data_IF_355971805214
#
_entry.id   IF_355971805214
#
_cell.length_a   1.000
_cell.length_b   1.000
_cell.length_c   1.000
_cell.angle_alpha   90.00
_cell.angle_beta   90.00
_cell.angle_gamma   90.00
#
_symmetry.space_group_name_H-M   'P 1'
#
loop_
_entity.id
_entity.type
_entity.pdbx_description
1 polymer ?
#
# COMPACT_ATOMS: atom_id res chain seq x y z
N UNK A 1 4.51 1.01 7.06
CA UNK A 1 3.69 -0.36 7.72
C UNK A 1 3.64 -1.81 7.56
N UNK A 2 2.53 -2.40 6.79
CA UNK A 2 2.54 -3.44 6.54
C UNK A 2 3.77 -4.58 5.65
N UNK A 3 4.50 -3.90 5.06
CA UNK A 3 5.74 -4.57 4.25
C UNK A 3 6.59 -4.45 4.99
N UNK A 4 6.60 -3.78 6.25
CA UNK A 4 7.74 -3.60 7.12
C UNK A 4 7.79 -4.44 8.38
N UNK A 5 6.74 -4.95 8.64
CA UNK A 5 6.00 -5.83 9.81
C UNK A 5 5.99 -7.42 8.52
N UNK A 6 5.56 -7.67 7.53
CA UNK A 6 6.32 -8.79 7.08
C UNK A 6 7.16 -9.24 6.52
N UNK A 7 8.34 -8.08 6.34
CA UNK A 7 9.52 -8.35 6.05
C UNK A 7 10.43 -8.55 7.12
N UNK A 8 9.92 -9.22 8.21
CA UNK A 8 10.51 -9.66 9.70
C UNK A 8 10.04 -10.91 9.85
N UNK A 9 9.35 -11.79 8.72
CA UNK A 9 9.39 -12.99 8.86
C UNK A 9 10.58 -13.62 8.14
N UNK A 10 10.97 -14.70 8.32
CA UNK A 10 12.31 -15.41 7.98
C UNK A 10 12.26 -16.08 6.37
N UNK A 11 10.81 -16.17 6.34
CA UNK A 11 10.63 -16.56 5.05
C UNK A 11 10.13 -15.70 4.05
N UNK A 12 10.08 -14.62 4.18
CA UNK A 12 9.65 -13.39 3.20
C UNK A 12 10.65 -12.71 2.74
N UNK A 13 10.54 -13.00 1.50
CA UNK A 13 11.55 -11.69 0.79
C UNK A 13 10.78 -10.70 0.34
N UNK A 14 11.54 -9.20 0.53
CA UNK A 14 10.47 -8.01 0.14
C UNK A 14 11.29 -7.33 -0.70
N UNK A 15 10.82 -7.44 -2.05
CA UNK A 15 11.09 -6.52 -2.89
C UNK A 15 10.20 -5.43 -3.22
N UNK A 16 9.79 -4.46 -1.93
CA UNK A 16 8.79 -3.63 -2.50
C UNK A 16 8.04 -2.98 -3.39
N UNK A 17 8.56 -1.73 -3.97
CA UNK A 17 8.10 -0.90 -5.17
C UNK A 17 8.92 -1.58 -6.17
N UNK A 18 8.59 -2.71 -7.09
CA UNK A 18 9.58 -2.69 -7.66
C UNK A 18 9.42 -1.88 -9.15
N UNK A 19 8.36 -0.75 -9.32
CA UNK A 19 8.07 0.13 -10.16
C UNK A 19 8.36 1.39 -9.54
N UNK A 20 9.06 1.88 -9.12
CA UNK A 20 9.60 2.78 -8.61
C UNK A 20 11.01 3.14 -8.40
N UNK A 21 11.66 3.00 -9.20
CA UNK A 21 12.92 3.22 -9.69
C UNK A 21 14.09 3.61 -8.35
N UNK A 22 13.73 4.56 -7.55
CA UNK A 22 14.13 4.96 -6.42
C UNK A 22 14.26 3.94 -4.99
N UNK A 23 13.43 3.22 -5.15
CA UNK A 23 12.89 2.27 -4.16
C UNK A 23 13.63 1.22 -4.51
N UNK A 24 14.54 0.66 -3.39
CA UNK A 24 15.35 -1.07 -3.14
C UNK A 24 15.01 -1.52 -1.51
N UNK A 25 14.79 -2.60 -1.74
CA UNK A 25 14.18 -2.95 -0.10
C UNK A 25 14.98 -4.84 -0.46
N UNK A 26 15.19 -5.54 -1.15
CA UNK A 26 15.91 -7.00 -1.40
C UNK A 26 16.13 -6.73 -2.80
N UNK A 27 17.67 -7.56 -3.39
CA UNK A 27 18.42 -7.55 -4.52
C UNK A 27 17.95 -9.00 -4.58
N UNK A 28 17.57 -9.60 -5.78
CA UNK A 28 17.65 -10.96 -6.32
C UNK A 28 19.19 -11.28 -6.22
N UNK A 29 19.05 -12.83 -5.41
CA UNK A 29 21.26 -13.39 -5.25
C UNK A 29 21.49 -13.47 -6.62
N UNK A 30 20.76 -13.49 -7.68
CA UNK A 30 21.61 -13.71 -8.96
C UNK A 30 21.88 -12.12 -9.94
N UNK A 31 21.69 -10.64 -8.99
CA UNK A 31 21.84 -9.67 -9.91
C UNK A 31 23.06 -9.06 -9.04
N UNK A 32 23.62 -8.32 -9.35
CA UNK A 32 24.45 -6.79 -8.70
C UNK A 32 23.43 -5.65 -8.58
N UNK A 33 23.74 -4.72 -7.80
CA UNK A 33 22.83 -3.71 -7.24
C UNK A 33 22.50 -3.12 -8.72
N UNK A 34 23.65 -2.83 -9.22
CA UNK A 34 23.87 -2.07 -10.62
C UNK A 34 22.90 -2.72 -11.24
N UNK A 35 22.81 -3.92 -11.86
CA UNK A 35 22.07 -4.36 -12.82
C UNK A 35 20.59 -4.65 -12.67
N UNK A 36 20.55 -5.27 -10.82
CA UNK A 36 18.97 -4.71 -10.74
C UNK A 36 19.04 -3.49 -10.73
N UNK A 37 19.04 -2.53 -10.63
CA UNK A 37 18.73 -1.29 -10.62
C UNK A 37 18.52 -0.57 -12.37
N UNK A 38 19.16 -1.15 -12.88
CA UNK A 38 19.14 -1.05 -14.53
C UNK A 38 18.22 -1.77 -15.00
N UNK A 39 18.05 -3.40 -14.68
CA UNK A 39 16.74 -3.67 -14.82
C UNK A 39 15.53 -3.41 -14.53
N UNK A 40 15.33 -3.18 -13.01
CA UNK A 40 14.07 -2.36 -12.84
C UNK A 40 13.51 -1.01 -13.27
N UNK A 41 14.42 -0.40 -13.84
CA UNK A 41 14.56 1.06 -14.45
C UNK A 41 14.22 0.61 -16.26
N UNK A 42 14.61 -0.30 -16.74
CA UNK A 42 14.48 -0.36 -18.16
C UNK A 42 13.39 -0.84 -18.50
N UNK A 43 13.17 -2.24 -17.61
CA UNK A 43 12.14 -3.26 -18.08
C UNK A 43 11.92 -4.20 -16.86
N UNK A 44 11.24 -3.37 -15.90
CA UNK A 44 11.00 -4.06 -14.62
C UNK A 44 9.87 -5.16 -14.48
N UNK A 45 9.18 -5.57 -15.78
CA UNK A 45 8.57 -6.70 -16.03
C UNK A 45 9.44 -7.95 -16.31
N UNK A 46 10.83 -7.74 -17.10
CA UNK A 46 11.35 -8.55 -17.12
C UNK A 46 12.62 -9.10 -15.80
N UNK A 47 12.62 -7.95 -15.17
CA UNK A 47 13.02 -8.18 -13.79
C UNK A 47 12.08 -9.39 -12.95
N UNK A 48 10.88 -8.67 -13.22
CA UNK A 48 10.04 -10.10 -12.24
C UNK A 48 10.31 -11.16 -12.60
N UNK A 49 9.73 -11.43 -14.12
CA UNK A 49 9.93 -12.89 -14.97
C UNK A 49 10.93 -13.75 -14.33
N UNK A 50 12.20 -12.73 -14.51
CA UNK A 50 13.54 -13.69 -14.79
C UNK A 50 14.26 -14.10 -13.61
N UNK A 51 13.93 -12.73 -12.88
CA UNK A 51 14.84 -13.12 -11.07
C UNK A 51 14.08 -13.27 -10.00
N UNK A 52 12.80 -12.71 -10.21
CA UNK A 52 11.92 -12.71 -8.95
C UNK A 52 10.92 -14.13 -9.03
N UNK A 53 10.20 -14.38 -9.95
CA UNK A 53 9.14 -15.23 -10.15
C UNK A 53 10.10 -16.61 -9.47
N UNK A 54 11.14 -16.87 -10.69
CA UNK A 54 12.23 -18.15 -10.44
C UNK A 54 12.39 -18.35 -8.94
N UNK A 55 11.92 -18.99 -8.52
CA UNK A 55 12.06 -19.35 -6.64
C UNK A 55 13.96 -20.16 -6.80
N UNK A 56 14.13 -19.91 -6.17
CA UNK A 56 15.59 -20.93 -4.80
C UNK A 56 14.52 -20.93 -3.96
N UNK A 57 15.06 -21.89 -3.38
CA UNK A 57 14.36 -22.59 -1.92
C UNK A 57 15.04 -21.92 -1.26
N UNK A 58 14.30 -21.35 0.00
CA UNK A 58 14.61 -20.72 1.15
C UNK A 58 14.12 -21.18 2.46
N UNK A 59 15.03 -21.91 3.29
CA UNK A 59 14.80 -23.35 4.38
C UNK A 59 14.58 -24.52 4.42
N UNK A 60 14.70 -25.12 2.44
CA UNK A 60 13.74 -26.01 2.00
C UNK A 60 12.54 -25.85 1.63
N UNK A 61 11.57 -24.52 1.66
CA UNK A 61 10.76 -24.44 1.40
C UNK A 61 10.65 -22.91 -0.16
N UNK A 62 9.63 -23.10 -0.80
CA UNK A 62 9.32 -22.27 -1.84
C UNK A 62 9.38 -20.71 -1.24
N UNK A 63 10.25 -19.57 -1.94
CA UNK A 63 10.14 -18.49 -1.22
C UNK A 63 8.53 -17.52 -1.09
N UNK A 64 8.53 -16.77 -0.45
CA UNK A 64 7.35 -16.38 -0.04
C UNK A 64 8.23 -14.72 -0.30
N UNK A 65 7.97 -14.23 -2.17
CA UNK A 65 8.48 -12.99 -2.66
C UNK A 65 7.57 -11.96 -2.27
N UNK A 66 7.27 -10.78 -2.01
CA UNK A 66 6.19 -10.05 -1.67
C UNK A 66 7.23 -8.68 -2.65
N UNK A 67 5.76 -8.43 -3.17
CA UNK A 67 5.85 -6.49 -3.82
C UNK A 67 4.87 -6.19 -3.93
N UNK A 68 4.99 -4.48 -4.30
CA UNK A 68 3.80 -3.60 -4.13
C UNK A 68 3.68 -3.32 -5.23
N UNK A 69 2.08 -2.80 -5.65
CA UNK A 69 1.71 -2.28 -6.81
C UNK A 69 1.00 -1.53 -6.41
N UNK A 70 1.12 0.00 -6.65
CA UNK A 70 0.40 1.07 -6.16
C UNK A 70 -0.59 1.24 -7.61
N UNK A 71 -2.04 2.01 -7.33
CA UNK A 71 -2.90 1.81 -8.13
C UNK A 71 -2.52 2.86 -9.31
N UNK A 72 -1.81 3.71 -9.28
CA UNK A 72 -1.15 4.65 -10.47
C UNK A 72 -0.30 3.76 -11.34
N UNK A 73 0.46 2.71 -10.56
CA UNK A 73 1.58 1.97 -11.78
C UNK A 73 0.66 0.66 -12.12
N UNK A 74 -0.91 0.23 -11.64
CA UNK A 74 -1.40 -0.44 -12.86
C UNK A 74 -2.13 0.21 -13.86
N UNK A 75 -2.30 1.26 -13.25
CA UNK A 75 -3.19 2.18 -14.65
C UNK A 75 -2.01 2.92 -15.54
N UNK A 76 -0.70 2.48 -15.81
CA UNK A 76 0.06 3.24 -16.36
C UNK A 76 -0.02 2.53 -17.55
N UNK A 77 0.96 2.55 -18.77
CA UNK A 77 1.24 1.39 -19.84
C UNK A 77 2.05 0.25 -19.37
N UNK A 78 3.27 0.51 -18.19
CA UNK A 78 3.81 -0.76 -18.10
C UNK A 78 2.85 -1.16 -16.99
N UNK A 79 1.93 -0.92 -15.90
CA UNK A 79 1.17 -1.14 -15.26
C UNK A 79 0.09 -2.12 -16.32
N UNK A 80 -0.42 -2.26 -17.30
CA UNK A 80 -1.12 -3.39 -18.30
C UNK A 80 -0.24 -4.36 -18.22
N UNK A 81 0.84 -3.86 -19.29
CA UNK A 81 1.97 -4.67 -19.48
C UNK A 81 2.14 -6.03 -18.04
N UNK A 82 2.08 -5.37 -16.70
CA UNK A 82 2.33 -6.57 -15.38
C UNK A 82 1.04 -7.08 -15.74
N UNK A 83 0.21 -6.76 -15.92
CA UNK A 83 -1.16 -7.09 -15.05
C UNK A 83 -1.40 -8.76 -16.71
N UNK A 84 -1.06 -7.94 -17.91
CA UNK A 84 -0.69 -9.58 -18.75
C UNK A 84 -0.06 -10.46 -18.49
N UNK A 85 1.02 -10.23 -17.38
CA UNK A 85 2.14 -11.37 -17.12
C UNK A 85 1.24 -11.98 -15.51
N UNK A 86 0.69 -10.72 -14.76
CA UNK A 86 -0.10 -11.67 -13.81
C UNK A 86 -0.87 -12.90 -13.92
N UNK A 87 -1.57 -12.05 -15.07
CA UNK A 87 -3.12 -12.89 -14.69
C UNK A 87 -2.80 -14.47 -15.26
N UNK A 88 -2.01 -14.84 -16.28
CA UNK A 88 -1.40 -16.45 -16.19
C UNK A 88 -1.30 -17.05 -14.82
N UNK A 89 -1.06 -16.33 -13.90
CA UNK A 89 -0.38 -17.16 -13.05
C UNK A 89 -1.29 -16.61 -11.59
N UNK A 90 -2.84 -16.32 -11.98
CA UNK A 90 -3.37 -15.72 -11.09
C UNK A 90 -3.85 -17.06 -9.95
N UNK A 91 -3.24 -18.81 -10.04
CA UNK A 91 -3.69 -19.40 -9.42
C UNK A 91 -2.20 -19.40 -8.41
N UNK A 92 -1.16 -19.48 -9.03
CA UNK A 92 -0.02 -19.19 -7.88
C UNK A 92 0.06 -17.52 -7.43
N UNK A 93 -0.89 -16.75 -7.41
CA UNK A 93 -0.81 -15.49 -6.96
C UNK A 93 -1.53 -15.23 -5.80
N UNK A 94 -0.96 -14.49 -4.49
CA UNK A 94 -1.95 -14.51 -3.53
C UNK A 94 -1.67 -12.93 -3.47
N UNK A 95 -2.72 -12.08 -3.85
CA UNK A 95 -3.12 -10.81 -4.26
C UNK A 95 -3.97 -10.10 -2.37
N UNK A 96 -2.96 -9.71 -1.71
CA UNK A 96 -3.41 -8.56 -0.35
C UNK A 96 -3.79 -7.51 -0.97
N UNK A 97 -5.43 -6.98 -1.03
CA UNK A 97 -6.04 -5.36 -1.13
C UNK A 97 -5.63 -4.75 -0.09
N UNK A 98 -4.87 -3.86 0.34
CA UNK A 98 -4.94 -2.54 1.61
C UNK A 98 -5.60 -1.78 0.77
N UNK A 99 -7.05 -1.61 1.53
CA UNK A 99 -7.73 -0.40 1.22
C UNK A 99 -8.13 0.42 2.75
N UNK A 100 -8.32 1.63 2.54
CA UNK A 100 -8.38 2.76 3.68
C UNK A 100 -9.62 3.15 3.32
N UNK A 101 -10.36 2.51 4.02
CA UNK A 101 -12.41 2.88 4.34
C UNK A 101 -12.25 4.76 3.93
N UNK A 102 -11.65 5.53 4.93
CA UNK A 102 -11.74 6.94 4.70
C UNK A 102 -11.30 8.00 3.17
N UNK A 103 -11.83 8.08 2.03
CA UNK A 103 -11.20 8.24 0.83
C UNK A 103 -10.63 9.82 1.40
N UNK A 104 -11.43 10.39 2.08
CA UNK A 104 -11.09 11.97 2.70
C UNK A 104 -9.53 11.95 3.18
N UNK A 105 -9.18 10.73 4.15
CA UNK A 105 -8.44 11.25 5.01
C UNK A 105 -7.11 10.14 4.10
N UNK A 106 -7.14 9.28 3.44
CA UNK A 106 -6.75 9.08 2.58
C UNK A 106 -5.81 10.16 1.71
N UNK A 107 -6.78 10.97 0.99
CA UNK A 107 -6.51 12.18 0.38
C UNK A 107 -5.78 12.90 1.22
N UNK A 108 -6.26 13.45 2.42
CA UNK A 108 -5.09 14.62 3.40
C UNK A 108 -4.42 14.09 3.67
N UNK A 109 -3.73 12.31 3.80
CA UNK A 109 -2.76 12.11 4.13
C UNK A 109 -1.84 11.75 2.96
N UNK A 110 -1.90 11.64 1.80
CA UNK A 110 -1.20 12.11 0.36
C UNK A 110 -0.88 13.65 0.01
N UNK A 111 -1.79 14.30 0.65
CA UNK A 111 -1.48 16.20 0.39
C UNK A 111 -0.27 16.37 1.85
N UNK A 112 -0.33 15.52 2.78
CA UNK A 112 0.74 16.18 3.97
C UNK A 112 2.21 15.21 3.27
N UNK A 113 1.83 14.20 2.22
CA UNK A 113 3.55 13.40 2.09
C UNK A 113 3.52 13.97 1.07
N UNK A 114 3.30 14.76 0.35
CA UNK A 114 3.49 15.66 -0.87
C UNK A 114 4.40 16.71 0.09
N UNK A 115 4.03 17.15 0.44
CA UNK A 115 4.18 18.64 1.49
C UNK A 115 5.53 18.55 2.45
N UNK A 116 5.01 17.60 2.97
CA UNK A 116 6.67 17.15 3.41
C UNK A 116 7.83 16.27 3.43
N UNK A 117 7.53 15.59 2.23
CA UNK A 117 8.35 15.09 1.51
C UNK A 117 8.92 13.34 2.31
N UNK A 118 8.41 13.20 3.65
CA UNK A 118 8.26 12.07 4.56
C UNK A 118 6.84 11.55 5.04
N UNK A 119 7.35 10.07 4.33
CA UNK A 119 5.65 9.42 4.63
C UNK A 119 5.79 8.84 6.06
N UNK A 120 7.13 8.34 6.69
CA UNK A 120 7.02 7.60 7.71
C UNK A 120 8.21 8.44 8.93
N UNK A 121 7.88 8.41 10.11
CA UNK A 121 8.90 8.37 11.74
C UNK A 121 9.59 7.55 11.64
N UNK A 122 10.71 7.44 12.28
CA UNK A 122 11.50 6.06 12.25
C UNK A 122 11.30 6.35 14.01
N UNK A 123 10.97 5.21 14.91
CA UNK A 123 10.66 5.80 16.27
C UNK A 123 11.70 6.25 17.27
N UNK A 124 11.95 7.26 17.80
CA UNK A 124 13.17 7.62 19.02
C UNK A 124 13.20 9.08 17.96
N UNK A 125 12.80 9.55 17.14
CA UNK A 125 13.43 10.52 16.41
C UNK A 125 12.22 11.75 17.11
N UNK A 126 12.78 12.89 16.87
CA UNK A 126 11.56 14.38 17.26
C UNK A 126 10.85 14.16 15.96
N UNK A 127 9.49 14.01 17.02
CA UNK A 127 8.48 14.12 15.53
C UNK A 127 8.09 15.65 14.82
N UNK A 128 7.98 15.58 13.51
CA UNK A 128 7.98 16.54 12.87
C UNK A 128 6.43 17.83 13.46
N UNK A 129 7.07 18.97 13.61
CA UNK A 129 5.59 19.47 13.69
C UNK A 129 4.21 19.14 12.99
N UNK A 130 2.80 19.30 13.41
CA UNK A 130 2.53 19.07 12.66
C UNK A 130 1.86 20.39 11.79
N UNK A 131 1.88 20.22 9.95
CA UNK A 131 1.56 21.24 9.70
C UNK A 131 0.74 22.05 9.75
N UNK A 132 0.56 23.28 9.44
CA UNK A 132 -0.29 24.59 10.14
C UNK A 132 -1.56 23.55 9.11
N UNK A 133 -2.63 23.81 9.40
CA UNK A 133 -3.63 23.41 9.07
C UNK A 133 -3.80 23.81 7.41
N UNK A 134 -4.53 23.47 6.59
CA UNK A 134 -4.72 23.78 5.02
C UNK A 134 -5.94 24.01 4.31
N UNK A 135 -6.34 24.94 3.84
CA UNK A 135 -7.37 24.65 2.74
C UNK A 135 -7.38 23.70 1.96
N UNK A 136 -8.76 22.65 1.71
CA UNK A 136 -8.50 22.04 0.89
C UNK A 136 -9.70 22.27 -0.66
N UNK A 137 -9.34 22.35 -1.84
CA UNK A 137 -10.64 22.74 -2.58
C UNK A 137 -11.31 21.39 -2.69
N UNK A 138 -12.82 21.93 -3.16
CA UNK A 138 -13.83 21.09 -3.00
C UNK A 138 -13.69 20.62 -4.23
N UNK A 139 -13.80 20.96 -5.33
CA UNK A 139 -12.98 19.91 -6.31
C UNK A 139 -12.06 18.83 -6.07
N UNK A 140 -10.86 19.34 -5.69
CA UNK A 140 -9.89 18.75 -5.34
C UNK A 140 -10.40 17.21 -4.54
N UNK A 141 -11.18 17.76 -3.66
CA UNK A 141 -11.30 16.96 -2.65
C UNK A 141 -12.53 15.98 -3.48
N UNK A 142 -13.97 15.84 -3.99
CA UNK A 142 -14.33 15.05 -4.52
C UNK A 142 -13.63 14.59 -5.62
N UNK A 143 -13.08 14.62 -6.82
CA UNK A 143 -11.99 14.08 -7.71
C UNK A 143 -11.32 13.05 -7.08
N UNK A 144 -10.30 13.15 -5.93
CA UNK A 144 -9.74 12.52 -5.07
C UNK A 144 -10.31 11.35 -4.37
N UNK A 145 -11.64 11.89 -3.90
CA UNK A 145 -12.47 10.80 -2.94
C UNK A 145 -12.95 9.95 -4.19
N UNK A 146 -13.52 10.30 -5.48
CA UNK A 146 -14.06 9.46 -6.54
C UNK A 146 -13.36 8.98 -7.18
N UNK A 147 -11.63 9.34 -7.35
CA UNK A 147 -10.41 8.62 -8.67
C UNK A 147 -10.30 7.38 -7.20
N UNK A 148 -10.19 7.92 -6.17
CA UNK A 148 -9.64 6.49 -5.39
C UNK A 148 -10.69 5.49 -4.99
N UNK A 149 -12.01 5.84 -5.02
CA UNK A 149 -13.17 4.63 -5.09
C UNK A 149 -12.94 3.94 -6.60
N UNK A 150 -12.63 4.60 -7.81
CA UNK A 150 -13.16 3.87 -8.76
C UNK A 150 -11.49 2.90 -8.62
N UNK A 151 -10.85 3.33 -8.15
CA UNK A 151 -9.31 2.67 -8.44
C UNK A 151 -9.56 1.17 -7.46
N UNK A 152 -9.99 1.66 -6.53
CA UNK A 152 -10.79 0.45 -5.31
C UNK A 152 -11.23 -0.78 -6.04
N UNK A 153 -12.33 -0.08 -6.93
CA UNK A 153 -13.30 -0.63 -7.27
C UNK A 153 -12.99 -1.14 -8.80
N UNK A 154 -11.98 -0.56 -9.56
CA UNK A 154 -10.92 -1.25 -11.14
C UNK A 154 -10.25 -2.87 -10.19
N UNK A 155 -9.67 -2.36 -9.23
CA UNK A 155 -8.50 -3.67 -8.34
C UNK A 155 -9.76 -4.91 -8.52
N UNK A 156 -11.13 -4.89 -7.51
CA UNK A 156 -11.72 -5.66 -7.02
C UNK A 156 -11.90 -6.14 -8.43
N UNK A 157 -12.42 -5.25 -9.43
CA UNK A 157 -13.59 -6.46 -10.82
C UNK A 157 -11.82 -7.31 -11.37
N UNK A 158 -10.80 -6.49 -11.34
CA UNK A 158 -9.92 -6.96 -12.12
C UNK A 158 -9.23 -8.41 -11.33
N UNK A 159 -9.47 -8.34 -10.18
CA UNK A 159 -8.74 -9.51 -9.61
C UNK A 159 -9.74 -10.53 -9.21
N UNK A 160 -10.99 -10.48 -9.85
CA UNK A 160 -12.11 -11.35 -9.10
C UNK A 160 -12.25 -12.87 -9.83
N UNK A 161 -11.59 -12.70 -10.67
CA UNK A 161 -11.95 -14.31 -11.00
C UNK A 161 -10.31 -15.07 -10.55
N UNK A 162 -9.62 -14.21 -9.62
CA UNK A 162 -8.39 -15.09 -8.88
C UNK A 162 -8.65 -15.66 -7.84
N UNK A 163 -7.98 -16.91 -7.71
CA UNK A 163 -8.65 -18.05 -6.44
C UNK A 163 -8.27 -17.10 -5.23
N UNK A 164 -7.04 -16.74 -4.95
CA UNK A 164 -6.35 -16.05 -3.92
C UNK A 164 -6.19 -14.95 -3.56
N UNK A 165 -7.36 -14.07 -2.94
CA UNK A 165 -7.65 -12.82 -2.52
C UNK A 165 -7.80 -12.42 -1.45
N UNK A 166 -7.15 -11.84 -0.59
CA UNK A 166 -7.66 -10.87 0.59
C UNK A 166 -7.89 -9.39 0.36
N UNK A 167 -8.64 -8.86 1.15
CA UNK A 167 -9.12 -7.21 1.26
C UNK A 167 -8.70 -7.27 2.73
N UNK A 168 -7.73 -6.60 2.74
CA UNK A 168 -7.34 -6.02 4.02
C UNK A 168 -7.34 -4.66 4.45
N UNK A 169 -8.46 -3.94 5.42
CA UNK A 169 -8.76 -2.56 5.87
C UNK A 169 -7.44 -1.97 6.67
N UNK A 170 -6.91 -0.64 6.23
CA UNK A 170 -6.31 0.13 6.87
C UNK A 170 -6.47 0.45 8.47
N UNK A 171 -7.82 0.65 8.88
CA UNK A 171 -8.14 1.05 10.22
C UNK A 171 -8.06 -0.18 10.90
N UNK A 172 -8.41 -1.72 10.47
CA UNK A 172 -8.39 -2.49 11.04
C UNK A 172 -6.86 -3.15 11.17
N UNK A 173 -6.23 -2.72 10.36
CA UNK A 173 -4.27 -2.96 11.03
C UNK A 173 -3.76 -2.35 11.36
N UNK A 174 -4.39 -0.90 11.71
CA UNK A 174 -4.24 0.04 12.38
C UNK A 174 -4.69 -0.46 14.13
N UNK A 175 -6.25 -0.87 14.08
CA UNK A 175 -7.04 -1.24 15.61
C UNK A 175 -6.07 -2.57 16.05
N UNK A 176 -6.55 -3.82 14.99
CA UNK A 176 -6.63 -4.34 15.43
C UNK A 176 -5.33 -4.74 15.25
N UNK A 177 -3.75 -4.82 15.08
CA UNK A 177 -2.55 -5.07 14.19
C UNK A 177 -2.31 -6.26 14.53
N UNK A 178 -2.35 -6.75 15.50
CA UNK A 178 -1.51 -8.33 15.58
C UNK A 178 -2.87 -9.10 15.13
N UNK A 179 -3.95 -8.68 15.18
CA UNK A 179 -5.15 -10.06 14.88
C UNK A 179 -4.95 -9.75 13.41
N UNK A 180 -4.52 -8.86 12.65
CA UNK A 180 -4.75 -8.30 10.98
C UNK A 180 -3.40 -8.96 10.40
N UNK A 181 -2.33 -8.88 11.21
CA UNK A 181 -1.19 -9.58 10.80
C UNK A 181 -0.98 -10.92 10.53
N UNK A 182 -2.01 -11.70 11.80
CA UNK A 182 -1.71 -12.63 12.07
C UNK A 182 -2.89 -13.56 11.11
N UNK A 183 -3.84 -13.11 11.06
CA UNK A 183 -4.67 -13.25 9.22
C UNK A 183 -3.93 -13.18 8.21
N UNK A 184 -2.92 -12.19 8.02
CA UNK A 184 -2.20 -11.90 6.68
C UNK A 184 -1.08 -13.29 6.80
N UNK A 185 -0.52 -13.66 7.83
CA UNK A 185 0.20 -14.92 7.68
C UNK A 185 -0.09 -16.32 7.70
N UNK A 186 -1.93 -16.24 8.00
CA UNK A 186 -2.65 -17.75 7.42
C UNK A 186 -2.97 -17.22 6.24
N UNK A 187 -3.01 -16.47 5.64
CA UNK A 187 -3.47 -16.35 4.35
C UNK A 187 -2.28 -16.42 3.18
N UNK A 188 -0.84 -16.80 3.84
CA UNK A 188 0.01 -16.54 3.07
C UNK A 188 0.63 -17.57 3.45
N UNK A 189 -0.22 -18.94 3.76
CA UNK A 189 0.43 -20.22 4.52
C UNK A 189 1.88 -19.81 5.54
N UNK A 190 1.46 -19.07 6.42
CA UNK A 190 2.98 -19.15 7.16
C UNK A 190 2.51 -18.98 8.51
N UNK A 191 3.38 -19.82 9.25
CA UNK A 191 3.84 -19.41 10.63
C UNK A 191 3.81 -18.17 11.53
N UNK A 192 2.51 -18.05 12.35
CA UNK A 192 2.45 -16.30 12.72
C UNK A 192 3.71 -16.20 13.43
N UNK A 193 4.19 -14.64 13.10
CA UNK A 193 5.42 -14.58 14.22
C UNK A 193 4.90 -13.05 14.72
N UNK A 194 5.55 -12.51 16.21
CA UNK A 194 5.30 -11.42 16.39
C UNK A 194 6.21 -10.47 16.30
N UNK A 195 5.38 -9.48 15.13
CA UNK A 195 6.52 -8.28 14.71
C UNK A 195 6.97 -7.45 15.48
N UNK A 196 8.06 -7.16 15.77
CA UNK A 196 8.53 -5.30 16.17
C UNK A 196 7.89 -4.44 15.41
N UNK A 197 7.32 -3.26 16.38
CA UNK A 197 6.66 -2.18 15.86
C UNK A 197 8.09 -1.23 15.45
N UNK A 198 8.37 -0.99 14.30
CA UNK A 198 9.81 -0.36 14.46
C UNK A 198 9.24 0.97 13.27
N UNK A 199 7.97 1.68 13.32
CA UNK A 199 7.78 2.36 12.88
C UNK A 199 6.03 2.71 12.87
N UNK A 200 5.72 3.76 13.84
CA UNK A 200 4.13 4.63 13.93
C UNK A 200 3.91 5.55 12.89
N UNK A 201 3.06 5.21 12.00
CA UNK A 201 2.50 6.85 11.74
C UNK A 201 1.87 7.91 12.62
N UNK A 202 2.23 8.89 12.39
CA UNK A 202 1.80 10.14 13.26
C UNK A 202 0.22 10.75 11.88
N UNK A 203 -0.86 9.78 12.06
CA UNK A 203 -1.95 10.37 11.65
C UNK A 203 -2.95 10.98 12.72
N UNK A 204 -2.46 12.40 12.09
CA UNK A 204 -3.97 13.43 12.83
C UNK A 204 -4.99 12.81 12.02
N UNK A 205 -5.88 13.25 13.21
CA UNK A 205 -7.54 13.01 11.75
C UNK A 205 -6.83 14.49 11.03
N UNK A 206 -8.27 13.78 9.72
CA UNK A 206 -8.34 15.34 8.89
C UNK A 206 -9.10 16.43 9.13
N UNK A 207 -10.28 16.53 10.44
CA UNK A 207 -10.61 17.38 10.93
C UNK A 207 -9.87 18.31 10.91
N UNK A 208 -8.33 18.48 12.00
CA UNK A 208 -7.53 18.92 12.31
C UNK A 208 -6.55 19.41 11.48
N UNK A 209 -6.17 18.60 10.45
CA UNK A 209 -5.41 19.53 9.66
C UNK A 209 -5.63 20.45 7.97
N UNK A 210 -7.16 19.84 7.69
CA UNK A 210 -8.15 20.71 6.83
C UNK A 210 -8.83 22.29 7.53
N UNK A 211 -8.27 23.31 7.18
CA UNK A 211 -8.25 24.18 7.86
C UNK A 211 -9.96 24.92 7.49
N UNK A 212 -10.47 24.40 6.06
CA UNK A 212 -11.95 24.21 6.00
C UNK A 212 -12.86 23.17 6.05
N UNK A 213 -12.07 22.27 6.71
CA UNK A 213 -13.07 21.00 7.46
C UNK A 213 -14.51 21.06 7.31
N UNK A 214 -15.15 22.24 8.04
CA UNK A 214 -16.71 21.80 8.20
C UNK A 214 -17.12 22.04 7.27
N UNK A 215 -16.92 23.38 6.65
CA UNK A 215 -17.27 24.29 4.81
C UNK A 215 -17.38 22.75 4.34
N UNK A 216 -16.67 21.80 4.07
CA UNK A 216 -16.81 20.78 3.36
C UNK A 216 -17.55 19.33 3.76
N UNK A 217 -17.82 19.29 4.69
CA UNK A 217 -18.41 18.30 5.86
C UNK A 217 -20.05 18.73 5.06
N UNK A 218 -20.32 20.08 5.59
CA UNK A 218 -21.68 20.66 5.15
C UNK A 218 -21.83 20.12 3.30
N UNK A 219 -20.80 20.60 2.54
CA UNK A 219 -21.12 20.52 1.14
C UNK A 219 -20.92 19.42 0.72
N UNK A 220 -20.31 17.80 1.29
CA UNK A 220 -20.70 16.89 1.10
C UNK A 220 -21.89 16.06 1.93
N UNK A 221 -22.42 16.45 3.03
CA UNK A 221 -23.36 16.14 3.97
C UNK A 221 -24.46 14.88 2.76
N UNK A 222 -25.07 15.22 2.04
CA UNK A 222 -26.01 14.85 1.04
C UNK A 222 -25.63 14.08 -0.10
N UNK A 223 -24.57 13.74 -0.08
CA UNK A 223 -23.70 13.02 -1.10
C UNK A 223 -23.08 12.10 -0.82
N UNK A 224 -22.80 10.80 -1.60
CA UNK A 224 -22.62 9.83 -1.15
C UNK A 224 -21.07 9.85 -0.82
N UNK A 225 -20.14 11.00 -0.93
CA UNK A 225 -19.16 11.38 -0.09
C UNK A 225 -19.35 11.79 1.44
N UNK A 226 -20.43 12.48 2.14
CA UNK A 226 -20.99 12.86 3.39
C UNK A 226 -20.23 11.42 4.33
N UNK A 227 -20.01 10.18 4.25
CA UNK A 227 -19.51 9.49 5.54
C UNK A 227 -18.44 9.31 5.29
N UNK A 228 -17.80 9.41 4.84
CA UNK A 228 -15.93 10.39 4.99
C UNK A 228 -15.67 12.03 5.55
N UNK A 229 -16.56 12.43 5.97
CA UNK A 229 -16.70 13.17 7.43
C UNK A 229 -17.61 12.99 8.30
N UNK A 230 -18.06 11.64 8.76
CA UNK A 230 -18.52 11.52 9.97
C UNK A 230 -17.23 10.78 10.68
N UNK A 231 -17.36 11.12 11.64
CA UNK A 231 -16.58 10.58 12.78
C UNK A 231 -16.72 8.56 12.90
N UNK A 232 -15.18 8.06 12.49
CA UNK A 232 -16.01 6.77 12.21
C UNK A 232 -14.88 6.00 13.09
N UNK A 233 -14.98 4.98 14.21
CA UNK A 233 -14.06 4.26 14.84
C UNK A 233 -13.09 4.14 13.99
N UNK A 234 -11.56 4.06 14.29
CA UNK A 234 -10.77 3.71 13.70
C UNK A 234 -9.39 5.61 13.80
N UNK A 235 -9.61 6.23 14.17
CA UNK A 235 -9.11 7.61 14.87
C UNK A 235 -9.82 7.83 16.71
#
# INVERSE_FOLDING_TARGET
MLLGQLSQHPDITNFSEIFNPKQVSAIPHALSREEYMALKARNPTKLLHDHIFPASEINGKPPIHIFKLQYHNIKSANGKRIMELLTPLSEDLQVIHLIRRNAFERYVSKLNAEKTSKYFVSKGREQPRPPDPYPVARGEARRAMRHYLDDVNMIKKMVRGWPHRLTVRYEELVAQRIKTINQIFEFLSLEPIRPEVRSQKQSIPARFQVRNYEKLREHFRETRFGRFFEDGPGY
#
